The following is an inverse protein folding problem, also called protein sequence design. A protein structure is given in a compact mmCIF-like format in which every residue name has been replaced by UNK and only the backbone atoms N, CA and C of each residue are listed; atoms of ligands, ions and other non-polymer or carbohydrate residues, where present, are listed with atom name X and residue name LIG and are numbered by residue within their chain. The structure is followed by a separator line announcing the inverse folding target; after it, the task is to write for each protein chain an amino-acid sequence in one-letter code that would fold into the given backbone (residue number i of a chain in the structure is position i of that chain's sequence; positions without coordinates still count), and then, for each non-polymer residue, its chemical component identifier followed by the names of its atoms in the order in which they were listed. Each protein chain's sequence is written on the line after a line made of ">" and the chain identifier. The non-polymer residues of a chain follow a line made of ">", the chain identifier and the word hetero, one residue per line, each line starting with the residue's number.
data_IF_576598460182
#
_entry.id   IF_576598460182
#
_cell.length_a   1.000
_cell.length_b   1.000
_cell.length_c   1.000
_cell.angle_alpha   90.00
_cell.angle_beta   90.00
_cell.angle_gamma   90.00
#
_symmetry.space_group_name_H-M   'P 1'
#
loop_
_entity.id
_entity.type
_entity.pdbx_description
1 polymer ?
#
# COMPACT_ATOMS: atom_id res chain seq x y z
N UNK A 1 -19.94 -11.48 37.06
CA UNK A 1 -20.73 -10.97 35.60
C UNK A 1 -19.61 -10.52 35.12
N UNK A 2 -19.58 -11.46 33.70
CA UNK A 2 -18.76 -11.82 32.61
C UNK A 2 -20.04 -11.12 31.38
N UNK A 3 -19.21 -10.07 30.70
CA UNK A 3 -19.39 -9.29 29.54
C UNK A 3 -18.49 -9.48 28.57
N UNK A 4 -19.19 -10.36 27.60
CA UNK A 4 -18.92 -11.04 26.45
C UNK A 4 -18.70 -10.01 25.23
N UNK A 5 -17.42 -9.79 24.60
CA UNK A 5 -17.79 -8.76 23.75
C UNK A 5 -17.73 -9.39 22.42
N UNK A 6 -18.63 -9.13 21.90
CA UNK A 6 -18.55 -9.88 20.52
C UNK A 6 -18.03 -8.57 19.11
N UNK A 7 -16.53 -9.08 18.81
CA UNK A 7 -16.69 -8.51 17.51
C UNK A 7 -17.54 -8.83 16.15
N UNK A 8 -17.70 -8.02 15.80
CA UNK A 8 -18.38 -8.32 14.23
C UNK A 8 -17.41 -7.75 13.03
N UNK A 9 -16.97 -9.22 12.64
CA UNK A 9 -16.22 -9.01 11.14
C UNK A 9 -17.12 -8.49 10.39
N UNK A 10 -17.10 -7.32 9.62
CA UNK A 10 -17.32 -6.95 8.44
C UNK A 10 -16.51 -6.97 7.11
N UNK A 11 -16.88 -8.15 6.80
CA UNK A 11 -16.19 -8.89 5.38
C UNK A 11 -17.24 -8.11 4.31
N UNK A 12 -16.25 -7.18 3.85
CA UNK A 12 -16.44 -5.73 2.11
C UNK A 12 -16.44 -6.56 1.53
N UNK A 13 -17.26 -7.53 1.10
CA UNK A 13 -17.03 -8.32 -0.45
C UNK A 13 -16.46 -7.10 -1.88
N UNK A 14 -15.80 -7.52 -2.59
CA UNK A 14 -15.40 -6.78 -3.85
C UNK A 14 -16.12 -7.44 -4.73
N UNK A 15 -16.52 -6.42 -5.47
CA UNK A 15 -17.62 -6.66 -7.01
C UNK A 15 -16.21 -7.33 -8.23
N UNK A 16 -17.06 -8.44 -8.32
CA UNK A 16 -16.57 -9.08 -9.25
C UNK A 16 -16.78 -8.38 -11.07
N UNK A 17 -15.60 -7.80 -11.05
CA UNK A 17 -15.10 -7.29 -12.65
C UNK A 17 -15.74 -8.04 -14.04
N UNK A 18 -17.40 -8.14 -14.42
CA UNK A 18 -17.51 -8.87 -15.93
C UNK A 18 -16.90 -7.98 -16.60
N UNK A 19 -16.17 -8.35 -17.54
CA UNK A 19 -15.33 -8.07 -18.30
C UNK A 19 -16.34 -8.02 -19.35
N UNK A 20 -17.14 -7.09 -20.36
CA UNK A 20 -17.92 -6.59 -21.30
C UNK A 20 -17.16 -6.03 -22.52
N UNK A 21 -16.32 -7.01 -23.27
CA UNK A 21 -15.38 -6.58 -24.13
C UNK A 21 -15.62 -7.55 -25.33
N UNK A 22 -17.07 -6.88 -26.36
CA UNK A 22 -17.66 -7.84 -27.41
C UNK A 22 -17.64 -6.06 -28.29
N UNK A 23 -17.47 -6.12 -29.45
CA UNK A 23 -17.75 -4.68 -30.48
C UNK A 23 -16.77 -4.01 -30.49
N UNK A 24 -15.94 -4.32 -31.41
CA UNK A 24 -14.84 -4.24 -32.57
C UNK A 24 -14.75 -4.69 -33.43
N UNK A 25 -16.06 -4.88 -34.67
CA UNK A 25 -15.91 -5.16 -35.49
C UNK A 25 -15.42 -3.98 -36.50
N UNK A 26 -14.29 -3.89 -37.13
CA UNK A 26 -13.91 -3.07 -38.10
C UNK A 26 -14.48 -3.23 -39.17
N UNK A 27 -15.50 -2.53 -39.59
CA UNK A 27 -16.44 -2.48 -40.53
C UNK A 27 -15.84 -2.02 -41.87
N UNK A 28 -14.95 -2.83 -42.30
CA UNK A 28 -14.28 -2.38 -43.71
C UNK A 28 -14.80 -1.96 -45.09
N UNK A 29 -15.01 0.09 -44.96
CA UNK A 29 -16.04 0.94 -45.77
C UNK A 29 -15.59 0.22 -47.49
N UNK A 30 -16.44 -0.13 -48.20
CA UNK A 30 -16.48 -0.41 -49.81
C UNK A 30 -15.49 0.67 -51.00
N UNK A 31 -14.71 0.50 -50.88
CA UNK A 31 -14.06 1.91 -51.84
C UNK A 31 -13.83 2.18 -53.02
N UNK A 32 -15.09 2.06 -53.09
CA UNK A 32 -15.26 2.41 -54.92
C UNK A 32 -16.98 3.63 -55.47
N UNK A 33 -16.82 4.68 -54.93
CA UNK A 33 -17.84 5.63 -55.58
C UNK A 33 -16.98 6.79 -55.84
N UNK A 34 -17.02 7.15 -57.45
CA UNK A 34 -16.65 8.31 -57.91
C UNK A 34 -17.26 9.41 -57.70
N UNK A 35 -16.82 10.64 -57.49
CA UNK A 35 -17.13 11.82 -56.41
C UNK A 35 -17.59 12.64 -57.85
N UNK A 36 -19.12 13.14 -57.24
CA UNK A 36 -19.58 13.99 -58.07
C UNK A 36 -19.72 15.21 -57.09
N UNK A 37 -19.59 16.18 -57.18
CA UNK A 37 -19.64 17.81 -56.71
C UNK A 37 -19.55 17.92 -54.79
N UNK A 38 -20.57 17.13 -54.55
CA UNK A 38 -21.23 17.39 -53.37
C UNK A 38 -19.93 15.96 -52.19
N UNK A 39 -18.87 15.41 -52.89
CA UNK A 39 -17.83 14.65 -52.54
C UNK A 39 -17.39 15.47 -51.07
N UNK A 40 -17.07 16.72 -51.33
CA UNK A 40 -16.01 17.37 -50.18
C UNK A 40 -16.24 17.45 -48.95
N UNK A 41 -17.63 17.90 -49.23
CA UNK A 41 -18.06 18.17 -48.04
C UNK A 41 -18.59 16.45 -47.09
N UNK A 42 -19.11 15.61 -48.01
CA UNK A 42 -19.11 14.46 -47.53
C UNK A 42 -17.45 13.52 -46.80
N UNK A 43 -16.63 14.02 -47.34
CA UNK A 43 -14.95 13.46 -46.85
C UNK A 43 -14.98 14.08 -45.64
N UNK A 44 -15.70 15.56 -45.44
CA UNK A 44 -15.02 16.46 -44.53
C UNK A 44 -15.92 15.73 -43.12
N UNK A 45 -17.35 15.33 -43.13
CA UNK A 45 -18.07 14.77 -42.37
C UNK A 45 -17.56 13.45 -42.10
N UNK A 46 -17.12 12.31 -43.08
CA UNK A 46 -16.65 11.32 -42.57
C UNK A 46 -15.30 11.07 -41.59
N UNK A 47 -14.39 12.36 -41.95
CA UNK A 47 -13.23 12.93 -41.30
C UNK A 47 -13.73 13.44 -39.63
N UNK A 48 -14.64 14.19 -39.39
CA UNK A 48 -15.06 14.81 -38.22
C UNK A 48 -15.99 13.46 -37.40
N UNK A 49 -16.48 12.93 -37.97
CA UNK A 49 -17.08 11.50 -37.40
C UNK A 49 -16.14 10.37 -36.82
N UNK A 50 -15.17 10.49 -37.49
CA UNK A 50 -13.87 9.46 -37.01
C UNK A 50 -13.24 10.57 -35.75
N UNK A 51 -13.28 11.73 -35.67
CA UNK A 51 -11.82 11.85 -34.83
C UNK A 51 -13.33 12.66 -33.60
N UNK A 52 -14.20 12.17 -33.86
CA UNK A 52 -15.33 12.53 -32.56
C UNK A 52 -15.54 11.02 -31.98
N UNK A 53 -15.45 9.96 -32.91
CA UNK A 53 -14.83 8.52 -32.15
C UNK A 53 -13.96 8.49 -31.44
N UNK A 54 -12.69 8.89 -31.88
CA UNK A 54 -11.60 8.59 -31.44
C UNK A 54 -11.43 9.59 -30.36
N UNK A 55 -12.18 10.68 -29.93
CA UNK A 55 -12.23 11.31 -29.01
C UNK A 55 -13.24 10.56 -27.90
N UNK A 56 -14.36 10.34 -27.97
CA UNK A 56 -15.42 9.48 -26.94
C UNK A 56 -14.24 8.14 -26.57
N UNK A 57 -13.44 7.74 -27.38
CA UNK A 57 -12.45 6.43 -26.80
C UNK A 57 -11.72 6.84 -25.92
N UNK A 58 -10.90 8.24 -26.15
CA UNK A 58 -9.64 8.76 -25.27
C UNK A 58 -10.86 9.34 -23.94
N UNK A 59 -12.01 9.81 -24.15
CA UNK A 59 -12.62 10.23 -22.90
C UNK A 59 -12.76 9.39 -21.65
N UNK A 60 -13.49 7.86 -22.61
CA UNK A 60 -13.86 6.76 -21.79
C UNK A 60 -12.40 6.53 -21.00
N UNK A 61 -11.47 6.36 -22.21
CA UNK A 61 -10.19 6.04 -21.14
C UNK A 61 -9.53 6.76 -20.25
N UNK A 62 -9.53 8.04 -20.31
CA UNK A 62 -9.42 8.78 -19.05
C UNK A 62 -10.13 9.12 -17.97
N UNK A 63 -11.81 8.47 -18.37
CA UNK A 63 -12.58 8.40 -17.05
C UNK A 63 -12.33 7.11 -16.53
N UNK A 64 -12.37 6.08 -16.95
CA UNK A 64 -11.41 4.50 -16.51
C UNK A 64 -10.02 4.96 -15.83
N UNK A 65 -9.28 5.71 -16.17
CA UNK A 65 -7.95 5.49 -15.69
C UNK A 65 -8.72 6.99 -14.03
N UNK A 66 -8.97 7.62 -14.37
CA UNK A 66 -9.59 8.36 -13.43
C UNK A 66 -10.27 7.58 -12.17
N UNK A 67 -11.04 6.50 -12.58
CA UNK A 67 -11.67 6.21 -11.90
C UNK A 67 -11.11 4.88 -10.84
N UNK A 68 -10.07 4.70 -11.57
CA UNK A 68 -8.97 3.50 -10.93
C UNK A 68 -8.07 4.95 -9.96
N UNK A 69 -7.11 5.93 -10.58
CA UNK A 69 -6.91 6.54 -9.56
C UNK A 69 -7.25 7.05 -8.64
N UNK A 70 -8.41 7.20 -8.41
CA UNK A 70 -9.55 7.67 -7.29
C UNK A 70 -9.82 6.10 -6.42
N UNK A 71 -10.02 5.06 -6.97
CA UNK A 71 -9.98 3.97 -5.94
C UNK A 71 -8.32 3.64 -5.30
N UNK A 72 -7.48 3.50 -6.23
CA UNK A 72 -5.95 3.82 -5.32
C UNK A 72 -6.08 4.81 -4.36
N UNK A 73 -6.01 6.33 -4.31
CA UNK A 73 -6.59 7.27 -3.87
C UNK A 73 -7.00 6.81 -2.37
N UNK A 74 -7.75 6.47 -2.65
CA UNK A 74 -8.92 5.68 -1.61
C UNK A 74 -8.36 4.48 -0.79
N UNK A 75 -7.49 3.46 -0.90
CA UNK A 75 -6.63 2.75 -0.44
C UNK A 75 -5.43 3.28 -0.05
N UNK A 76 -4.88 4.16 -0.18
CA UNK A 76 -3.78 5.19 0.12
C UNK A 76 -4.45 5.58 1.64
N UNK A 77 -5.55 6.89 1.54
CA UNK A 77 -6.03 7.18 2.53
C UNK A 77 -6.12 6.12 3.73
N UNK A 78 -6.91 4.99 2.91
CA UNK A 78 -7.67 4.16 3.85
C UNK A 78 -6.04 3.72 4.91
N UNK A 79 -4.85 3.47 4.47
CA UNK A 79 -3.86 3.32 4.71
C UNK A 79 -3.02 4.20 5.99
N UNK A 80 -2.90 5.47 5.16
CA UNK A 80 -2.79 6.58 6.19
C UNK A 80 -3.56 6.49 7.41
N UNK A 81 -5.18 6.49 7.30
CA UNK A 81 -5.73 6.87 8.75
C UNK A 81 -5.19 5.32 9.55
N UNK A 82 -5.25 4.28 9.10
CA UNK A 82 -4.38 3.04 10.06
C UNK A 82 -3.31 3.87 10.36
N UNK A 83 -2.19 4.17 9.96
CA UNK A 83 -0.65 4.17 10.67
C UNK A 83 -1.27 5.38 11.34
N UNK A 84 -2.14 6.71 10.79
CA UNK A 84 -1.84 7.68 11.64
C UNK A 84 -2.59 6.69 13.31
N UNK A 85 -3.73 6.33 13.57
CA UNK A 85 -3.89 5.94 14.75
C UNK A 85 -3.15 5.16 15.05
N UNK A 86 -1.92 4.24 14.55
CA UNK A 86 -1.08 3.66 15.10
C UNK A 86 0.14 4.39 16.01
N UNK A 87 0.30 5.38 15.40
CA UNK A 87 1.07 6.40 15.77
C UNK A 87 0.08 7.14 16.94
N UNK A 88 -0.96 8.04 16.89
CA UNK A 88 -1.56 7.92 18.14
C UNK A 88 -1.45 7.00 19.26
N UNK A 89 -1.74 5.92 19.03
CA UNK A 89 -1.62 4.69 20.04
C UNK A 89 -0.39 4.76 20.69
N UNK A 90 0.58 4.91 20.30
CA UNK A 90 2.11 5.18 20.57
C UNK A 90 2.56 6.08 21.35
N UNK A 91 1.57 7.37 20.79
CA UNK A 91 2.37 8.72 21.66
C UNK A 91 1.32 8.25 22.76
N UNK A 92 0.33 7.69 23.10
CA UNK A 92 -0.62 7.96 24.00
C UNK A 92 0.39 6.52 25.13
N UNK A 93 0.80 5.62 24.61
CA UNK A 93 1.67 4.96 25.19
C UNK A 93 2.94 5.68 25.95
N UNK A 94 3.38 6.48 25.00
CA UNK A 94 4.63 7.47 25.22
C UNK A 94 4.48 8.12 26.21
N UNK A 95 3.51 8.88 25.91
CA UNK A 95 2.87 10.00 27.25
C UNK A 95 2.46 9.16 28.76
N UNK A 96 2.10 7.63 28.81
CA UNK A 96 1.46 7.50 30.03
C UNK A 96 3.53 6.57 30.70
N UNK A 97 4.22 6.01 29.72
CA UNK A 97 5.13 5.93 30.11
C UNK A 97 6.20 7.18 30.89
N UNK A 98 6.06 8.33 30.32
CA UNK A 98 6.94 9.30 30.69
C UNK A 98 6.28 10.18 32.14
N UNK A 99 4.56 9.90 32.13
CA UNK A 99 4.10 9.65 33.73
C UNK A 99 4.85 8.80 34.79
N UNK A 100 5.15 7.37 34.51
CA UNK A 100 5.07 6.38 35.34
C UNK A 100 7.15 7.01 35.72
N UNK A 101 7.42 7.29 34.65
CA UNK A 101 8.53 8.09 35.06
C UNK A 101 9.02 8.86 35.76
N UNK A 102 8.18 9.58 35.83
CA UNK A 102 7.96 11.28 36.30
C UNK A 102 7.61 10.67 38.16
N UNK A 103 7.07 9.64 38.45
CA UNK A 103 6.11 9.14 39.36
C UNK A 103 7.54 8.50 40.16
N UNK A 104 8.03 7.75 39.40
CA UNK A 104 9.31 7.21 39.76
C UNK A 104 10.44 8.02 40.40
N UNK A 105 10.50 9.16 39.95
CA UNK A 105 11.19 9.84 40.18
C UNK A 105 10.90 10.91 41.33
N UNK A 106 9.47 11.10 41.32
CA UNK A 106 9.69 11.83 42.78
C UNK A 106 9.66 10.86 43.78
N UNK A 107 9.11 9.22 43.83
CA UNK A 107 9.25 8.02 44.65
C UNK A 107 11.22 7.95 45.00
N UNK A 108 12.17 8.11 44.18
CA UNK A 108 13.71 8.25 44.04
C UNK A 108 14.00 9.24 45.04
N UNK A 109 13.18 10.92 44.72
CA UNK A 109 13.70 12.01 46.07
C UNK A 109 12.72 11.87 47.55
N UNK A 110 12.12 11.50 47.25
CA UNK A 110 11.76 10.83 48.70
C UNK A 110 12.44 10.05 49.51
N UNK A 111 12.99 8.84 48.65
CA UNK A 111 13.98 7.70 49.05
C UNK A 111 15.41 8.58 49.80
N UNK A 112 15.79 9.21 49.06
CA UNK A 112 16.62 9.92 49.02
C UNK A 112 16.68 11.10 50.32
N UNK A 113 16.03 11.93 50.38
CA UNK A 113 15.27 12.60 51.24
C UNK A 113 15.35 11.50 53.17
N UNK A 114 14.80 10.28 52.67
CA UNK A 114 14.39 9.76 54.08
C UNK A 114 16.21 9.17 54.40
N UNK A 115 17.09 8.79 53.61
CA UNK A 115 18.21 8.23 53.63
C UNK A 115 19.43 9.56 54.31
N UNK A 116 18.63 10.76 53.78
CA UNK A 116 19.79 11.87 54.09
C UNK A 116 19.34 12.05 55.41
N UNK A 117 18.12 12.43 55.87
CA UNK A 117 17.81 11.95 57.10
C UNK A 117 18.60 10.76 58.14
N UNK A 118 18.64 9.67 57.82
CA UNK A 118 18.75 8.58 58.37
C UNK A 118 20.62 8.99 58.83
N UNK A 119 21.19 9.50 58.02
CA UNK A 119 22.60 9.71 58.12
C UNK A 119 22.79 10.40 58.69
N UNK A 120 22.20 11.67 58.52
CA UNK A 120 22.08 12.58 59.93
C UNK A 120 21.77 12.26 61.19
N UNK A 121 20.73 11.30 61.38
CA UNK A 121 20.53 10.70 62.59
C UNK A 121 21.88 9.78 63.00
N UNK A 122 22.14 9.48 62.41
CA UNK A 122 23.76 8.26 62.57
C UNK A 122 25.28 9.35 63.33
N UNK A 123 24.83 10.44 62.31
CA UNK A 123 25.71 11.19 62.34
C UNK A 123 25.84 11.58 64.09
N UNK A 124 24.89 12.59 64.12
CA UNK A 124 24.65 12.38 65.42
C UNK A 124 24.48 11.99 67.00
N UNK A 125 24.17 10.83 67.08
CA UNK A 125 24.17 9.48 67.42
C UNK A 125 26.11 9.24 67.69
N UNK A 126 26.34 9.35 66.78
CA UNK A 126 27.91 9.10 66.86
C UNK A 126 28.72 10.19 67.16
N UNK A 127 28.09 11.28 67.13
CA UNK A 127 29.02 12.43 68.02
C UNK A 127 28.42 12.17 69.51
N UNK A 128 27.36 12.24 69.67
CA UNK A 128 26.69 11.72 71.27
C UNK A 128 27.71 10.94 71.84
N UNK A 129 28.16 9.35 70.61
CA UNK A 129 28.71 8.65 71.65
C UNK A 129 30.55 9.24 72.12
N UNK A 130 30.95 10.00 71.07
CA UNK A 130 32.28 10.67 71.65
C UNK A 130 32.06 11.80 72.53
N UNK A 131 31.26 12.14 72.71
CA UNK A 131 30.91 13.26 74.10
C UNK A 131 30.75 12.62 75.12
N UNK A 132 30.10 11.24 75.29
CA UNK A 132 30.80 10.56 76.92
C UNK A 132 31.58 10.18 76.86
N UNK A 133 31.88 10.82 78.56
CA UNK A 133 33.31 11.19 79.07
C UNK A 133 33.47 9.17 78.98
N UNK A 134 35.18 8.78 78.97
CA UNK A 134 35.36 7.52 78.81
C UNK A 134 35.01 6.78 80.79
N UNK A 135 34.43 5.63 80.72
CA UNK A 135 33.86 5.33 81.95
C UNK A 135 35.20 5.12 82.90
N UNK A 136 34.85 6.04 84.14
CA UNK A 136 36.05 5.97 84.69
C UNK A 136 35.74 4.92 85.89
N UNK A 137 36.81 4.19 86.08
CA UNK A 137 37.03 2.94 86.80
C UNK A 137 36.57 3.44 88.57
N UNK A 138 35.66 2.27 88.74
CA UNK A 138 35.40 2.99 90.57
C UNK A 138 36.33 2.03 90.91
N UNK A 139 37.32 3.02 91.90
CA UNK A 139 37.70 2.62 93.09
C UNK A 139 36.70 2.72 94.09
N UNK A 140 36.35 1.43 95.10
CA UNK A 140 36.08 0.78 96.00
C UNK A 140 36.09 2.08 97.28
N UNK A 141 34.96 1.99 98.10
CA UNK A 141 34.55 2.48 99.39
C UNK A 141 33.14 2.04 99.28
N UNK A 142 32.10 0.90 100.22
CA UNK A 142 31.13 0.79 101.06
C UNK A 142 30.64 2.60 102.00
N UNK A 143 29.60 2.79 101.38
CA UNK A 143 28.31 1.93 102.34
C UNK A 143 27.30 2.93 101.77
N UNK A 144 25.99 2.19 101.61
CA UNK A 144 24.32 2.61 102.34
C UNK A 144 23.74 3.59 101.70
N UNK A 145 23.28 3.19 100.66
CA UNK A 145 21.73 3.79 100.95
C UNK A 145 20.69 2.53 99.26
N UNK A 146 19.97 1.85 99.82
CA UNK A 146 19.20 0.67 99.36
C UNK A 146 17.95 1.54 98.92
N UNK A 147 17.72 1.34 97.32
CA UNK A 147 16.79 1.62 96.17
C UNK A 147 17.06 2.65 95.19
N UNK A 148 18.00 2.69 94.45
CA UNK A 148 17.43 2.88 93.46
C UNK A 148 18.34 1.58 92.25
N UNK A 149 18.99 0.88 92.41
CA UNK A 149 19.79 -0.16 91.69
C UNK A 149 19.38 -1.07 90.91
N UNK A 150 17.98 -1.23 91.27
CA UNK A 150 17.48 -1.82 89.98
C UNK A 150 17.37 -1.12 88.51
N UNK A 151 16.51 -0.02 88.97
CA UNK A 151 16.90 1.33 87.21
C UNK A 151 17.62 1.52 86.71
N UNK A 152 18.88 1.36 87.34
CA UNK A 152 20.31 2.08 86.84
C UNK A 152 20.47 0.53 85.76
N UNK A 153 20.59 -0.70 86.59
CA UNK A 153 20.83 -1.95 85.72
C UNK A 153 19.78 -2.39 84.63
N UNK A 154 18.34 -1.56 85.00
CA UNK A 154 17.46 -2.17 83.31
C UNK A 154 18.19 -1.13 82.42
N UNK A 155 19.00 0.11 82.69
CA UNK A 155 19.48 1.12 82.01
C UNK A 155 20.27 0.59 81.22
N UNK A 156 21.63 -0.05 82.15
CA UNK A 156 22.87 -0.50 81.55
C UNK A 156 22.49 -1.51 80.78
N UNK A 157 21.44 -2.67 81.09
CA UNK A 157 21.16 -3.66 80.67
C UNK A 157 20.19 -3.29 78.85
N UNK A 158 19.33 -2.00 78.88
CA UNK A 158 19.07 -1.60 77.94
C UNK A 158 20.01 -0.86 77.03
N UNK A 159 20.84 -0.02 77.61
CA UNK A 159 21.98 0.74 77.09
C UNK A 159 22.77 -0.71 76.07
N UNK A 160 23.47 -1.73 76.88
CA UNK A 160 24.36 -2.88 76.10
C UNK A 160 23.33 -3.65 75.12
N UNK A 161 21.87 -4.04 75.39
CA UNK A 161 21.48 -4.23 74.07
C UNK A 161 21.06 -3.56 73.19
N UNK A 162 21.28 -2.12 73.28
CA UNK A 162 20.82 -1.17 72.05
C UNK A 162 22.09 -1.17 71.54
N UNK A 163 23.70 -1.53 72.26
CA UNK A 163 24.61 -1.43 71.94
C UNK A 163 24.67 -2.55 70.90
N UNK A 164 23.85 -3.75 71.33
CA UNK A 164 24.29 -4.93 70.68
C UNK A 164 23.13 -5.10 69.76
N UNK A 165 21.86 -4.31 69.70
CA UNK A 165 20.91 -4.35 68.50
C UNK A 165 21.86 -3.19 67.02
N UNK A 166 22.90 -2.33 67.38
CA UNK A 166 23.20 -1.09 66.96
C UNK A 166 24.09 -2.01 65.76
N UNK A 167 25.21 -2.62 66.98
CA UNK A 167 26.38 -3.69 66.41
C UNK A 167 26.33 -4.97 65.22
N UNK A 168 24.83 -5.56 65.68
CA UNK A 168 24.31 -6.34 64.79
C UNK A 168 23.26 -5.37 63.23
N UNK A 169 22.98 -4.68 63.51
CA UNK A 169 22.64 -3.82 62.36
C UNK A 169 24.04 -3.59 61.43
N UNK A 170 25.28 -2.54 62.31
CA UNK A 170 26.45 -2.37 61.16
C UNK A 170 27.13 -3.87 60.96
N UNK A 171 26.83 -4.83 61.53
CA UNK A 171 27.66 -6.07 61.06
C UNK A 171 26.74 -6.74 59.72
N UNK A 172 25.44 -6.38 59.83
CA UNK A 172 24.81 -6.25 58.92
C UNK A 172 24.77 -5.59 57.23
N UNK A 173 25.13 -4.62 57.82
CA UNK A 173 25.18 -3.37 56.75
C UNK A 173 26.46 -3.83 56.11
N UNK A 174 27.84 -3.64 57.39
CA UNK A 174 28.74 -4.44 56.44
C UNK A 174 29.12 -5.69 55.78
N UNK A 175 28.02 -6.38 56.11
CA UNK A 175 27.65 -7.88 55.31
C UNK A 175 27.00 -7.48 53.71
N UNK A 176 26.12 -6.96 53.76
CA UNK A 176 25.65 -6.50 52.71
C UNK A 176 26.68 -5.92 51.86
N UNK A 177 27.43 -4.85 52.52
CA UNK A 177 28.71 -4.20 51.57
C UNK A 177 29.81 -5.25 50.90
N UNK A 178 29.81 -5.74 51.90
CA UNK A 178 30.64 -7.12 51.69
C UNK A 178 30.16 -8.27 51.02
N UNK A 179 28.98 -8.58 50.88
CA UNK A 179 28.26 -9.32 49.83
C UNK A 179 27.91 -8.84 48.45
N UNK A 180 27.83 -7.06 48.44
CA UNK A 180 28.43 -6.49 47.42
C UNK A 180 29.57 -6.69 46.99
N UNK A 181 30.83 -6.17 47.60
CA UNK A 181 32.13 -6.50 46.68
C UNK A 181 32.25 -7.90 46.41
N UNK A 182 32.07 -8.89 47.51
CA UNK A 182 32.21 -10.63 46.56
C UNK A 182 31.29 -11.14 45.57
N UNK A 183 29.91 -10.26 45.28
CA UNK A 183 29.58 -10.59 44.31
C UNK A 183 30.13 -10.09 42.76
N UNK A 184 31.15 -8.55 43.32
CA UNK A 184 32.35 -8.18 42.18
C UNK A 184 33.85 -8.85 42.80
N UNK A 185 33.86 -9.84 43.44
CA UNK A 185 35.12 -10.71 44.09
C UNK A 185 35.56 -11.52 42.83
N UNK A 186 34.53 -12.11 42.41
CA UNK A 186 34.26 -12.83 40.88
C UNK A 186 34.02 -12.78 39.90
N UNK A 187 33.55 -11.46 39.45
CA UNK A 187 32.55 -10.67 38.26
C UNK A 187 33.80 -10.00 38.02
N UNK A 188 34.24 -10.47 36.80
CA UNK A 188 35.26 -9.49 36.09
C UNK A 188 34.85 -7.93 35.72
N UNK A 189 35.21 -7.23 36.37
CA UNK A 189 34.79 -5.89 36.02
C UNK A 189 35.21 -5.21 34.71
N UNK A 190 36.20 -6.38 33.93
CA UNK A 190 36.38 -5.90 32.10
C UNK A 190 35.24 -6.02 31.89
N UNK A 191 34.46 -7.16 32.30
CA UNK A 191 33.03 -8.28 31.24
C UNK A 191 32.12 -7.27 31.50
N UNK A 192 31.74 -6.52 32.73
CA UNK A 192 30.80 -5.64 33.31
C UNK A 192 30.94 -4.01 32.64
N UNK A 193 31.90 -3.60 32.53
CA UNK A 193 32.53 -2.48 31.14
C UNK A 193 32.39 -2.95 30.15
N UNK A 194 32.69 -4.21 29.51
CA UNK A 194 32.42 -4.19 28.25
C UNK A 194 31.27 -4.35 27.85
N UNK A 195 30.07 -5.45 28.66
CA UNK A 195 28.54 -5.38 28.83
C UNK A 195 27.89 -3.57 28.45
N UNK A 196 28.29 -2.94 29.40
CA UNK A 196 28.12 -1.34 29.37
C UNK A 196 28.43 -0.52 28.36
N UNK A 197 29.91 -1.05 27.73
CA UNK A 197 30.17 -0.44 26.63
C UNK A 197 29.50 -0.89 25.33
N UNK A 198 28.89 -2.14 24.90
CA UNK A 198 27.67 -2.76 24.00
C UNK A 198 26.56 -2.29 24.29
N UNK A 199 26.02 -2.04 25.38
CA UNK A 199 25.05 -1.44 25.77
C UNK A 199 24.42 0.19 25.19
N UNK A 200 25.88 0.44 25.29
CA UNK A 200 26.09 2.15 24.90
C UNK A 200 26.17 2.28 23.31
N UNK A 201 26.83 1.25 23.18
CA UNK A 201 27.23 1.01 21.10
C UNK A 201 25.32 0.83 20.70
N UNK A 202 24.89 -0.03 21.37
CA UNK A 202 23.76 -0.25 20.42
C UNK A 202 22.41 0.63 20.57
N UNK A 203 22.50 1.36 21.75
CA UNK A 203 21.52 2.33 21.98
C UNK A 203 22.10 3.70 20.90
N UNK A 204 23.14 3.88 20.95
CA UNK A 204 23.78 4.48 19.70
C UNK A 204 23.23 4.04 18.40
N UNK A 205 23.25 3.38 17.95
CA UNK A 205 23.01 1.98 16.66
C UNK A 205 21.26 2.56 16.57
N UNK A 206 20.52 2.00 17.57
CA UNK A 206 19.12 2.48 17.61
C UNK A 206 18.98 4.08 17.05
N UNK A 207 19.73 5.07 17.99
CA UNK A 207 19.38 6.40 17.49
C UNK A 207 19.38 6.57 16.24
N UNK A 208 20.60 6.14 15.54
CA UNK A 208 20.91 6.45 13.84
C UNK A 208 20.01 5.60 13.29
N UNK A 209 19.35 4.82 13.66
CA UNK A 209 18.59 4.32 12.97
C UNK A 209 17.34 5.21 12.97
N UNK A 210 16.87 5.44 14.28
CA UNK A 210 15.26 6.16 14.25
C UNK A 210 16.01 7.52 13.38
N UNK A 211 16.78 8.07 13.95
CA UNK A 211 16.87 9.31 12.93
C UNK A 211 16.58 8.64 11.26
N UNK A 212 17.31 7.34 10.84
CA UNK A 212 17.48 7.30 9.25
C UNK A 212 15.70 7.10 9.05
N UNK A 213 15.09 6.79 9.81
CA UNK A 213 13.61 6.54 9.75
C UNK A 213 12.74 8.05 9.60
N UNK A 214 13.10 8.75 10.73
CA UNK A 214 12.57 10.18 10.69
C UNK A 214 12.94 10.83 9.34
N UNK A 215 14.37 10.79 8.83
CA UNK A 215 14.39 11.55 7.41
C UNK A 215 13.60 10.82 6.49
N UNK A 216 13.60 9.44 6.37
CA UNK A 216 12.66 8.53 5.51
C UNK A 216 11.50 9.50 5.59
N UNK A 217 10.79 9.29 6.66
CA UNK A 217 9.26 10.36 6.19
C UNK A 217 9.33 11.52 5.62
N UNK A 218 10.49 12.43 6.27
CA UNK A 218 10.58 13.40 5.61
C UNK A 218 10.34 13.41 4.41
N UNK A 219 11.26 12.59 3.15
CA UNK A 219 11.42 12.75 1.89
C UNK A 219 9.80 11.86 1.52
N UNK A 220 9.12 11.53 2.38
CA UNK A 220 7.53 11.07 2.02
C UNK A 220 6.81 12.08 1.64
N UNK A 221 6.98 12.89 3.21
CA UNK A 221 6.50 14.26 2.99
C UNK A 221 6.23 14.98 1.80
N UNK A 222 8.05 15.35 1.42
CA UNK A 222 7.99 15.61 0.42
C UNK A 222 7.58 15.54 -0.87
N UNK A 223 7.56 13.79 -1.11
CA UNK A 223 7.07 13.23 -2.32
C UNK A 223 5.00 13.63 -2.01
N UNK A 224 4.75 13.31 -1.47
CA UNK A 224 3.70 13.65 -1.01
C UNK A 224 2.97 15.19 -1.81
N UNK A 225 3.69 16.11 -1.50
CA UNK A 225 3.28 17.33 -1.44
C UNK A 225 3.69 17.81 -3.60
N UNK A 226 5.30 17.04 -3.69
CA UNK A 226 5.00 17.19 -5.18
C UNK A 226 3.69 16.61 -6.01
N UNK A 227 3.01 15.18 -5.21
CA UNK A 227 2.24 14.50 -5.93
C UNK A 227 1.11 15.39 -5.99
N UNK A 228 0.41 16.31 -5.27
CA UNK A 228 -0.62 17.02 -4.99
C UNK A 228 -0.52 18.34 -5.84
N UNK A 229 0.88 19.19 -5.86
CA UNK A 229 0.69 19.89 -7.02
C UNK A 229 1.06 19.26 -7.92
N UNK A 230 1.49 18.10 -8.52
CA UNK A 230 0.76 17.43 -9.99
C UNK A 230 0.00 16.89 -9.99
N UNK A 231 -1.02 16.89 -8.92
CA UNK A 231 -2.33 16.22 -9.41
C UNK A 231 -3.10 17.07 -9.60
N UNK A 232 -3.17 18.47 -9.08
CA UNK A 232 -3.70 19.63 -9.03
C UNK A 232 -3.28 20.31 -10.80
N UNK A 233 -2.11 20.32 -11.05
CA UNK A 233 -1.92 20.65 -12.77
C UNK A 233 -2.50 19.57 -13.39
N UNK A 234 -2.59 18.42 -13.40
CA UNK A 234 -3.49 17.85 -14.13
C UNK A 234 -4.67 17.79 -14.25
N UNK A 235 -5.18 18.25 -13.06
CA UNK A 235 -6.90 18.56 -13.14
C UNK A 235 -6.95 19.83 -13.69
N UNK A 236 -6.81 20.81 -13.68
CA UNK A 236 -6.37 22.01 -14.27
C UNK A 236 -6.14 21.83 -16.18
N UNK A 237 -5.46 20.57 -16.58
CA UNK A 237 -5.35 20.65 -18.00
C UNK A 237 -6.41 20.17 -18.41
N UNK A 238 -7.00 19.17 -17.77
CA UNK A 238 -8.03 18.15 -17.62
C UNK A 238 -9.27 19.22 -18.01
N UNK A 239 -9.45 19.92 -17.18
CA UNK A 239 -10.51 21.24 -17.51
C UNK A 239 -10.58 21.89 -18.37
N UNK A 240 -9.31 22.53 -18.65
CA UNK A 240 -9.03 22.86 -20.32
C UNK A 240 -9.51 22.15 -21.58
N UNK A 241 -9.05 20.60 -21.11
CA UNK A 241 -9.18 19.87 -22.41
C UNK A 241 -11.19 19.85 -22.39
N UNK A 242 -11.58 19.80 -21.51
CA UNK A 242 -13.39 19.67 -21.24
C UNK A 242 -13.85 21.02 -21.97
N UNK A 243 -13.41 22.22 -21.49
CA UNK A 243 -13.82 23.02 -22.21
C UNK A 243 -13.63 23.44 -24.02
N UNK A 244 -12.56 22.48 -24.16
CA UNK A 244 -12.15 22.53 -25.70
C UNK A 244 -13.05 22.28 -26.27
N UNK A 245 -12.99 20.62 -25.91
CA UNK A 245 -14.33 19.68 -26.12
C UNK A 245 -15.92 20.38 -26.52
N UNK A 246 -16.04 21.36 -25.25
CA UNK A 246 -17.54 21.69 -25.33
C UNK A 246 -17.05 22.76 -26.48
N UNK A 247 -16.34 23.56 -27.01
CA UNK A 247 -16.34 25.01 -27.98
C UNK A 247 -16.44 23.66 -29.28
N UNK A 248 -15.48 22.69 -29.06
CA UNK A 248 -16.09 22.13 -30.66
C UNK A 248 -17.49 21.48 -31.06
N UNK A 249 -17.93 21.01 -29.64
CA UNK A 249 -19.23 20.27 -29.90
C UNK A 249 -20.06 21.38 -30.54
N UNK A 250 -20.13 23.25 -29.74
CA UNK A 250 -20.75 23.95 -30.53
C UNK A 250 -20.54 24.21 -31.32
N UNK A 251 -19.26 24.12 -32.08
CA UNK A 251 -18.88 24.50 -33.46
C UNK A 251 -19.31 23.24 -34.81
N UNK A 252 -19.77 22.13 -34.14
CA UNK A 252 -20.38 20.92 -35.20
C UNK A 252 -21.57 21.37 -35.00
N UNK A 253 -22.30 21.47 -33.76
CA UNK A 253 -23.72 21.95 -33.20
C UNK A 253 -24.64 23.14 -34.77
N UNK A 254 -22.95 23.96 -34.54
CA UNK A 254 -23.29 25.17 -35.62
C UNK A 254 -23.29 24.65 -36.95
N UNK A 255 -22.41 24.19 -37.60
CA UNK A 255 -22.22 23.64 -38.59
C UNK A 255 -23.30 22.75 -39.33
N UNK A 256 -23.77 21.84 -38.53
CA UNK A 256 -25.05 20.93 -38.70
C UNK A 256 -26.09 21.90 -38.88
N UNK A 257 -26.68 22.71 -38.41
CA UNK A 257 -27.49 24.12 -38.32
C UNK A 257 -27.65 24.75 -39.73
N UNK A 258 -26.13 25.06 -39.77
CA UNK A 258 -26.06 26.14 -40.98
C UNK A 258 -26.31 24.88 -42.94
N UNK A 259 -26.09 23.73 -42.37
CA UNK A 259 -26.05 22.57 -43.29
C UNK A 259 -27.60 22.61 -44.09
N UNK A 260 -28.20 22.58 -42.40
CA UNK A 260 -29.64 21.57 -42.86
C UNK A 260 -30.15 23.55 -43.74
N UNK A 261 -30.32 24.17 -42.90
CA UNK A 261 -30.76 25.55 -43.35
C UNK A 261 -30.70 25.87 -44.87
N UNK A 262 -28.79 25.27 -45.47
CA UNK A 262 -28.83 25.03 -46.71
C UNK A 262 -29.74 24.42 -47.03
N UNK A 263 -30.13 22.59 -46.73
CA UNK A 263 -30.55 21.99 -47.38
C UNK A 263 -31.67 22.40 -47.60
N UNK A 264 -32.47 23.01 -46.34
CA UNK A 264 -34.31 23.74 -46.39
C UNK A 264 -34.06 24.47 -47.78
N UNK A 265 -33.31 25.38 -47.84
CA UNK A 265 -33.16 26.75 -48.89
C UNK A 265 -32.98 25.77 -50.56
N UNK A 266 -32.24 24.72 -50.49
CA UNK A 266 -32.21 23.71 -51.78
C UNK A 266 -33.55 23.41 -52.15
N UNK A 267 -34.12 22.56 -51.26
CA UNK A 267 -35.32 22.04 -51.54
C UNK A 267 -36.49 22.83 -51.89
N UNK A 268 -36.79 23.98 -51.18
CA UNK A 268 -37.42 25.14 -51.98
C UNK A 268 -37.20 25.73 -52.91
N UNK A 269 -35.75 25.99 -53.53
CA UNK A 269 -35.57 26.25 -54.63
C UNK A 269 -35.84 24.76 -55.70
N UNK A 270 -35.97 24.09 -55.23
CA UNK A 270 -35.94 22.33 -56.37
C UNK A 270 -38.03 22.72 -56.39
N UNK A 271 -38.26 22.99 -55.36
CA UNK A 271 -39.85 22.79 -55.55
C UNK A 271 -40.33 24.61 -56.51
N UNK A 272 -39.85 24.85 -56.65
CA UNK A 272 -39.85 25.91 -57.69
C UNK A 272 -39.77 25.65 -59.02
N UNK A 273 -38.50 25.12 -59.32
CA UNK A 273 -38.11 24.90 -60.74
C UNK A 273 -38.97 23.56 -61.05
N UNK A 274 -39.51 22.36 -60.37
CA UNK A 274 -40.50 21.09 -60.48
C UNK A 274 -41.50 22.52 -61.17
N UNK A 275 -42.24 23.08 -60.31
CA UNK A 275 -43.23 23.81 -60.60
C UNK A 275 -42.89 24.75 -62.03
N UNK A 276 -42.19 25.35 -61.98
CA UNK A 276 -41.82 25.67 -63.32
C UNK A 276 -41.93 25.40 -64.24
N UNK A 277 -41.21 23.96 -64.15
CA UNK A 277 -41.01 22.83 -65.73
C UNK A 277 -42.27 22.44 -65.81
N UNK A 278 -42.95 21.95 -64.81
CA UNK A 278 -44.35 21.41 -65.16
C UNK A 278 -45.46 22.26 -65.49
N UNK A 279 -44.88 23.91 -65.79
CA UNK A 279 -46.06 24.65 -66.84
C UNK A 279 -45.39 25.47 -67.84
N UNK A 280 -44.48 24.96 -68.10
CA UNK A 280 -43.45 24.66 -69.59
C UNK A 280 -44.48 23.85 -70.28
N UNK A 281 -44.73 23.75 -71.12
CA UNK A 281 -45.32 22.52 -72.44
C UNK A 281 -43.69 21.97 -73.22
N UNK A 282 -43.55 20.86 -72.60
CA UNK A 282 -42.60 20.36 -73.17
C UNK A 282 -42.45 19.81 -74.23
N UNK A 283 -42.12 19.84 -75.81
CA UNK A 283 -42.12 18.76 -76.82
C UNK A 283 -42.10 17.51 -76.58
N UNK A 284 -42.89 16.30 -77.19
CA UNK A 284 -43.17 15.12 -76.85
C UNK A 284 -41.16 14.32 -77.41
N UNK A 285 -40.25 14.06 -76.62
CA UNK A 285 -39.27 13.47 -76.70
C UNK A 285 -39.87 12.19 -76.71
N UNK A 286 -39.82 11.49 -77.95
CA UNK A 286 -40.10 9.80 -77.58
C UNK A 286 -38.74 8.89 -77.15
N UNK A 287 -38.23 9.10 -76.00
CA UNK A 287 -37.17 7.88 -75.38
C UNK A 287 -38.16 6.63 -75.70
N UNK A 288 -36.74 6.06 -76.69
CA UNK A 288 -37.34 4.63 -76.67
C UNK A 288 -37.25 3.78 -76.01
N UNK A 289 -37.78 2.53 -75.54
CA UNK A 289 -38.21 1.46 -74.56
C UNK A 289 -36.70 0.82 -73.99
N UNK A 290 -36.15 1.18 -73.21
CA UNK A 290 -35.45 0.56 -72.11
C UNK A 290 -36.44 0.00 -71.04
N UNK A 291 -35.81 -1.58 -70.87
CA UNK A 291 -36.89 -2.59 -70.30
C UNK A 291 -36.39 -2.46 -68.67
N UNK A 292 -37.15 -1.86 -68.06
CA UNK A 292 -37.07 -2.44 -66.50
C UNK A 292 -37.29 -3.99 -65.88
N UNK A 293 -36.52 -4.15 -65.65
CA UNK A 293 -36.42 -5.25 -65.08
C UNK A 293 -36.50 -5.19 -63.39
N UNK A 294 -38.07 -5.71 -63.09
CA UNK A 294 -38.56 -4.97 -61.54
C UNK A 294 -38.41 -6.68 -61.35
N UNK A 295 -37.00 -6.03 -60.04
CA UNK A 295 -37.03 -6.88 -58.91
C UNK A 295 -37.43 -6.23 -57.71
N UNK A 296 -38.28 -6.73 -57.36
CA UNK A 296 -39.19 -6.71 -55.97
C UNK A 296 -38.63 -7.06 -54.86
N UNK A 297 -38.45 -5.83 -54.15
CA UNK A 297 -37.63 -5.84 -53.04
C UNK A 297 -38.69 -6.47 -51.56
N UNK A 298 -38.28 -7.61 -51.63
CA UNK A 298 -38.84 -8.51 -50.66
C UNK A 298 -38.65 -8.36 -49.49
N UNK A 299 -38.81 -7.53 -48.27
CA UNK A 299 -38.44 -7.14 -46.90
C UNK A 299 -39.18 -8.40 -46.24
N UNK A 300 -37.31 -9.01 -45.14
CA UNK A 300 -37.70 -9.96 -43.82
C UNK A 300 -37.73 -8.96 -43.18
N UNK A 301 -38.88 -8.36 -42.27
CA UNK A 301 -39.02 -8.13 -40.92
C UNK A 301 -38.11 -9.21 -40.00
N UNK A 302 -37.02 -8.23 -39.16
CA UNK A 302 -36.59 -9.60 -38.13
C UNK A 302 -36.81 -9.04 -36.70
N UNK A 303 -38.05 -10.00 -36.63
CA UNK A 303 -38.99 -9.45 -35.17
C UNK A 303 -37.81 -10.82 -34.51
N UNK A 304 -37.00 -10.05 -34.02
CA UNK A 304 -36.18 -10.54 -32.46
C UNK A 304 -37.25 -10.67 -32.07
N UNK A 305 -37.09 -11.69 -31.51
CA UNK A 305 -38.21 -12.46 -29.99
C UNK A 305 -36.84 -13.03 -29.08
N UNK A 306 -36.80 -11.78 -28.13
CA UNK A 306 -35.89 -12.06 -26.69
C UNK A 306 -36.60 -12.94 -26.32
N UNK A 307 -35.76 -14.03 -26.56
CA UNK A 307 -36.27 -15.39 -25.71
C UNK A 307 -35.75 -15.02 -24.35
N UNK A 308 -37.03 -15.57 -23.12
CA UNK A 308 -36.40 -14.99 -21.90
C UNK A 308 -35.54 -15.60 -20.98
N UNK A 309 -34.51 -14.64 -20.73
CA UNK A 309 -33.15 -15.94 -20.40
C UNK A 309 -33.79 -16.28 -18.76
N UNK A 310 -33.91 -17.27 -19.01
CA UNK A 310 -34.13 -17.85 -17.46
C UNK A 310 -33.04 -18.17 -16.47
N UNK A 311 -33.04 -17.04 -15.59
CA UNK A 311 -32.15 -17.11 -14.28
C UNK A 311 -31.89 -18.27 -13.51
N UNK A 312 -31.07 -18.75 -14.00
CA UNK A 312 -30.20 -20.04 -13.42
C UNK A 312 -30.06 -19.32 -11.44
N UNK A 313 -30.71 -19.70 -11.00
CA UNK A 313 -30.29 -19.22 -9.54
C UNK A 313 -29.16 -20.17 -8.83
N UNK A 314 -27.76 -20.24 -8.85
CA UNK A 314 -27.10 -20.32 -8.23
C UNK A 314 -27.06 -19.87 -7.10
N UNK A 315 -27.52 -20.30 -5.82
CA UNK A 315 -27.52 -20.20 -4.40
C UNK A 315 -26.10 -21.04 -3.87
N UNK A 316 -25.49 -19.91 -3.24
CA UNK A 316 -23.68 -20.40 -2.76
C UNK A 316 -23.87 -21.37 -1.66
N UNK A 317 -23.49 -22.75 -2.50
CA UNK A 317 -23.13 -23.98 -1.33
C UNK A 317 -22.18 -23.65 -0.65
N UNK A 318 -22.24 -24.14 0.44
CA UNK A 318 -20.81 -24.01 1.37
C UNK A 318 -19.70 -24.87 0.99
N UNK A 319 -18.49 -24.68 1.05
CA UNK A 319 -17.21 -25.40 1.16
C UNK A 319 -17.63 -27.01 0.96
N UNK A 320 -17.23 -27.52 0.03
CA UNK A 320 -16.96 -29.04 0.14
C UNK A 320 -15.77 -28.97 -0.65
N UNK A 321 -14.83 -30.19 0.34
CA UNK A 321 -13.30 -30.52 -0.47
C UNK A 321 -13.52 -30.84 -1.90
N UNK A 322 -13.25 -29.82 -2.98
CA UNK A 322 -13.46 -30.30 -4.37
C UNK A 322 -12.19 -31.37 -4.21
N UNK A 323 -12.72 -32.71 -4.75
CA UNK A 323 -12.04 -33.32 -5.28
C UNK A 323 -11.23 -32.70 -6.46
N UNK A 324 -10.23 -33.74 -6.38
CA UNK A 324 -9.15 -32.82 -7.64
C UNK A 324 -10.02 -33.75 -8.72
N UNK A 325 -10.14 -32.21 -9.55
CA UNK A 325 -11.05 -32.76 -11.00
C UNK A 325 -9.79 -32.68 -12.37
N UNK A 326 -9.61 -33.72 -12.93
CA UNK A 326 -8.69 -34.78 -14.00
C UNK A 326 -9.56 -33.16 -15.56
N UNK A 327 -9.13 -32.24 -15.77
CA UNK A 327 -9.75 -31.70 -16.71
C UNK A 327 -8.84 -31.97 -17.81
N UNK A 328 -9.00 -32.02 -19.00
CA UNK A 328 -8.54 -32.13 -20.18
C UNK A 328 -8.49 -30.87 -21.07
N UNK A 329 -7.73 -29.71 -20.75
CA UNK A 329 -7.76 -28.21 -21.66
C UNK A 329 -6.94 -28.28 -22.99
N UNK A 330 -7.31 -28.39 -24.28
CA UNK A 330 -6.91 -28.47 -25.02
C UNK A 330 -6.60 -26.73 -25.93
N UNK A 331 -5.61 -26.13 -26.47
CA UNK A 331 -5.54 -24.58 -26.81
C UNK A 331 -4.87 -24.62 -28.28
N UNK A 332 -5.62 -23.76 -28.64
CA UNK A 332 -4.96 -23.98 -30.25
C UNK A 332 -4.77 -22.52 -30.56
N UNK A 333 -3.27 -21.82 -30.89
CA UNK A 333 -2.82 -20.66 -30.90
C UNK A 333 -2.66 -20.60 -32.42
N UNK A 334 -3.05 -19.44 -33.09
CA UNK A 334 -2.45 -18.79 -34.03
C UNK A 334 -1.59 -18.02 -34.17
N UNK A 335 -0.72 -17.52 -34.80
CA UNK A 335 0.80 -16.86 -35.00
C UNK A 335 0.03 -15.29 -34.31
N UNK A 336 -0.87 -14.84 -34.86
CA UNK A 336 -1.11 -13.48 -34.80
C UNK A 336 -1.93 -12.94 -33.82
N UNK A 337 -2.50 -13.82 -32.50
CA UNK A 337 -3.22 -13.33 -31.98
C UNK A 337 -2.53 -13.47 -29.94
N UNK A 338 -1.76 -12.28 -29.81
CA UNK A 338 -0.82 -11.67 -28.41
C UNK A 338 -2.03 -11.74 -27.58
N UNK A 339 -2.95 -11.63 -27.80
CA UNK A 339 -4.36 -11.65 -26.92
C UNK A 339 -4.64 -12.95 -25.84
N UNK A 340 -4.44 -13.93 -27.15
CA UNK A 340 -3.71 -15.18 -25.96
C UNK A 340 -3.78 -15.80 -25.36
N UNK A 341 -2.00 -14.95 -25.79
CA UNK A 341 -0.63 -15.16 -25.29
C UNK A 341 -1.05 -14.63 -23.23
N UNK A 342 -1.66 -13.68 -22.94
CA UNK A 342 -1.78 -13.13 -21.93
C UNK A 342 -2.48 -14.35 -20.92
N UNK A 343 -3.64 -14.38 -21.84
CA UNK A 343 -4.85 -15.66 -21.04
C UNK A 343 -4.64 -16.56 -20.74
N UNK A 344 -3.17 -17.14 -21.59
CA UNK A 344 -2.20 -18.37 -21.07
C UNK A 344 -1.55 -18.53 -20.10
N UNK A 345 -0.55 -17.25 -19.80
CA UNK A 345 -0.26 -16.44 -18.71
C UNK A 345 -1.46 -16.65 -16.96
N UNK A 346 -2.69 -15.90 -17.12
CA UNK A 346 -3.29 -16.57 -16.26
C UNK A 346 -4.02 -18.05 -16.06
N UNK A 347 -4.22 -18.75 -17.14
CA UNK A 347 -4.54 -19.85 -17.10
C UNK A 347 -3.38 -21.01 -16.44
N UNK A 348 -2.26 -20.75 -16.68
CA UNK A 348 -0.90 -21.21 -16.00
C UNK A 348 -0.91 -21.18 -14.58
N UNK A 349 -1.64 -20.15 -13.81
CA UNK A 349 -1.48 -20.24 -12.34
C UNK A 349 -2.84 -20.74 -11.42
N UNK A 350 -3.20 -21.33 -12.62
CA UNK A 350 -4.75 -22.34 -12.39
C UNK A 350 -4.58 -23.65 -12.28
N UNK A 351 -3.80 -24.20 -13.08
CA UNK A 351 -4.04 -25.90 -13.89
C UNK A 351 -3.42 -26.58 -12.20
N UNK A 352 -3.99 -27.37 -12.04
CA UNK A 352 -3.20 -28.18 -10.50
C UNK A 352 -2.90 -29.42 -11.52
N UNK A 353 -1.84 -30.13 -11.09
CA UNK A 353 -0.72 -30.92 -11.39
C UNK A 353 -1.63 -31.99 -12.01
N UNK A 354 -2.58 -32.44 -12.21
CA UNK A 354 -3.56 -33.39 -12.40
C UNK A 354 -4.30 -33.29 -14.06
N UNK A 355 -4.22 -31.28 -14.68
CA UNK A 355 -4.63 -31.46 -15.69
C UNK A 355 -3.64 -31.73 -16.99
N UNK A 356 -4.73 -32.36 -18.31
CA UNK A 356 -3.74 -32.42 -19.06
C UNK A 356 -3.73 -31.53 -20.33
N UNK A 357 -3.11 -30.74 -20.37
CA UNK A 357 -3.02 -29.48 -21.34
C UNK A 357 -1.99 -30.08 -22.47
N UNK A 358 -3.02 -30.09 -23.61
CA UNK A 358 -2.67 -30.03 -25.21
C UNK A 358 -2.38 -28.84 -25.78
N UNK A 359 -1.60 -27.95 -25.95
CA UNK A 359 -1.35 -27.20 -26.76
C UNK A 359 -0.74 -27.33 -28.66
N UNK A 360 -1.54 -26.39 -29.27
CA UNK A 360 -0.90 -26.82 -30.37
C UNK A 360 -0.96 -25.43 -31.02
N UNK A 361 0.25 -25.14 -31.73
CA UNK A 361 1.14 -23.52 -31.94
C UNK A 361 1.87 -23.51 -32.83
N UNK A 362 2.69 -22.16 -33.19
CA UNK A 362 3.79 -22.47 -33.67
C UNK A 362 4.71 -22.73 -32.89
N UNK A 363 6.20 -24.12 -33.64
CA UNK A 363 6.65 -23.82 -32.71
C UNK A 363 7.90 -23.21 -31.83
N UNK A 364 7.67 -21.90 -31.84
CA UNK A 364 8.42 -21.86 -31.16
C UNK A 364 8.00 -20.75 -30.13
N UNK A 365 6.52 -20.01 -30.10
CA UNK A 365 5.61 -19.90 -28.92
C UNK A 365 5.47 -21.17 -28.18
N UNK A 366 5.57 -22.41 -28.37
CA UNK A 366 4.77 -23.17 -27.92
C UNK A 366 6.14 -23.88 -26.93
N UNK A 367 7.36 -23.73 -27.86
CA UNK A 367 8.96 -23.82 -26.81
C UNK A 367 8.79 -23.16 -25.66
N UNK A 368 8.78 -21.61 -25.94
CA UNK A 368 8.89 -20.32 -24.98
C UNK A 368 7.52 -20.64 -23.54
N UNK A 369 6.64 -21.38 -24.30
CA UNK A 369 6.24 -21.25 -23.13
C UNK A 369 6.11 -22.60 -22.00
N UNK A 370 6.38 -23.85 -22.76
CA UNK A 370 6.98 -25.00 -22.34
C UNK A 370 7.93 -24.40 -21.23
N UNK A 371 9.06 -24.09 -21.68
CA UNK A 371 10.24 -23.21 -21.00
C UNK A 371 9.49 -22.38 -19.86
N UNK A 372 8.24 -21.39 -20.18
CA UNK A 372 8.13 -20.68 -18.81
C UNK A 372 7.32 -21.31 -17.90
N UNK A 373 6.89 -22.41 -18.47
CA UNK A 373 6.24 -23.51 -17.48
C UNK A 373 6.92 -24.47 -16.83
N UNK A 374 8.24 -25.03 -17.00
CA UNK A 374 9.12 -25.26 -16.53
C UNK A 374 9.88 -24.62 -15.83
N UNK A 375 9.91 -23.14 -15.57
CA UNK A 375 10.52 -21.82 -15.09
C UNK A 375 9.77 -21.94 -13.70
N UNK A 376 8.49 -21.86 -14.09
CA UNK A 376 7.75 -21.69 -12.87
C UNK A 376 7.34 -22.97 -11.61
N UNK A 377 7.69 -24.36 -12.50
CA UNK A 377 7.58 -25.45 -11.65
C UNK A 377 8.80 -25.87 -10.94
N UNK A 378 9.99 -24.87 -11.35
CA UNK A 378 11.08 -25.15 -10.54
C UNK A 378 11.30 -23.84 -9.63
N UNK A 379 10.50 -22.70 -9.66
CA UNK A 379 10.12 -21.58 -8.68
C UNK A 379 9.28 -22.21 -7.52
N UNK A 380 8.15 -23.02 -7.67
CA UNK A 380 7.66 -23.05 -7.21
C UNK A 380 7.85 -24.29 -6.25
N UNK A 381 8.75 -25.37 -6.94
CA UNK A 381 9.18 -26.04 -6.28
C UNK A 381 10.24 -25.42 -5.11
N UNK A 382 10.98 -24.61 -5.30
CA UNK A 382 12.47 -23.58 -4.53
C UNK A 382 11.04 -23.15 -3.64
N UNK A 383 10.50 -22.28 -3.69
CA UNK A 383 9.27 -22.03 -2.95
C UNK A 383 8.68 -22.97 -1.64
N UNK A 384 8.32 -24.52 -2.14
CA UNK A 384 7.76 -25.12 -1.45
C UNK A 384 9.10 -25.85 -0.26
N UNK A 385 10.09 -25.87 -0.61
CA UNK A 385 11.22 -26.56 0.01
C UNK A 385 11.81 -24.90 1.04
N UNK A 386 11.31 -23.75 0.47
CA UNK A 386 11.88 -22.72 1.48
C UNK A 386 11.06 -22.76 2.98
N UNK A 387 9.83 -23.29 2.12
CA UNK A 387 8.29 -22.85 2.95
C UNK A 387 8.45 -24.19 3.84
N UNK A 388 8.42 -25.39 3.26
CA UNK A 388 8.81 -26.77 4.09
C UNK A 388 10.09 -26.62 5.22
N UNK A 389 11.40 -25.79 5.16
CA UNK A 389 12.17 -25.85 6.13
C UNK A 389 11.87 -24.76 6.62
N UNK A 390 11.52 -23.58 6.42
CA UNK A 390 10.94 -22.80 7.87
C UNK A 390 9.93 -23.86 8.62
N UNK A 391 9.26 -24.42 8.21
CA UNK A 391 8.14 -25.38 9.05
C UNK A 391 8.98 -26.10 9.77
N UNK A 392 9.84 -26.65 9.75
CA UNK A 392 11.33 -27.36 10.13
C UNK A 392 11.83 -26.81 10.88
N UNK A 393 12.65 -25.72 10.80
CA UNK A 393 13.38 -24.75 11.70
C UNK A 393 12.17 -24.03 12.61
N UNK A 394 11.07 -23.63 12.25
CA UNK A 394 9.93 -23.55 13.74
C UNK A 394 9.67 -24.90 14.36
N UNK A 395 9.51 -26.04 13.81
CA UNK A 395 9.12 -27.42 14.89
C UNK A 395 10.14 -27.59 15.53
N UNK A 396 11.49 -26.87 15.22
CA UNK A 396 13.16 -27.15 15.53
C UNK A 396 13.16 -26.24 17.21
N UNK A 397 12.61 -24.83 16.88
CA UNK A 397 12.36 -23.82 17.73
C UNK A 397 11.33 -24.29 19.19
N UNK A 398 9.99 -24.62 18.08
CA UNK A 398 8.92 -25.59 19.24
C UNK A 398 9.81 -26.86 20.32
N UNK A 399 10.85 -27.77 19.94
CA UNK A 399 11.38 -28.76 20.50
C UNK A 399 12.63 -27.59 21.31
N UNK A 400 12.77 -26.70 21.68
CA UNK A 400 13.58 -26.06 22.51
C UNK A 400 12.99 -25.70 23.93
N UNK A 401 13.11 -26.42 25.01
CA UNK A 401 12.55 -26.11 25.91
C UNK A 401 11.96 -24.60 26.24
N UNK A 402 10.98 -24.40 26.27
CA UNK A 402 10.15 -22.93 26.16
C UNK A 402 10.65 -22.48 27.78
N UNK A 403 11.39 -21.12 28.16
CA UNK A 403 11.72 -20.58 29.50
C UNK A 403 10.28 -20.76 30.08
N UNK A 404 9.74 -20.99 31.35
CA UNK A 404 9.10 -21.61 32.14
C UNK A 404 8.77 -20.12 32.32
N UNK A 405 9.77 -18.91 32.52
CA UNK A 405 9.42 -17.28 33.09
C UNK A 405 8.63 -16.88 32.52
N UNK A 406 7.31 -16.02 32.45
CA UNK A 406 6.23 -15.70 32.45
C UNK A 406 6.58 -14.49 31.44
N UNK A 407 7.74 -13.63 31.93
CA UNK A 407 8.44 -12.56 31.58
C UNK A 407 8.97 -12.58 30.29
N UNK A 408 9.60 -13.89 30.08
CA UNK A 408 10.78 -13.96 29.07
C UNK A 408 10.05 -14.41 27.74
N UNK A 409 8.79 -15.18 28.34
CA UNK A 409 7.91 -15.90 26.90
C UNK A 409 7.26 -14.21 26.49
N UNK A 410 6.77 -13.42 27.14
CA UNK A 410 6.72 -12.21 26.59
C UNK A 410 7.80 -11.57 25.52
N UNK A 411 8.79 -11.87 26.31
CA UNK A 411 9.56 -10.63 25.54
C UNK A 411 10.63 -11.88 24.09
N UNK A 412 10.15 -12.92 24.06
CA UNK A 412 10.25 -13.91 23.09
C UNK A 412 9.34 -13.40 22.45
N UNK A 413 7.96 -13.56 22.39
CA UNK A 413 6.98 -12.93 21.64
C UNK A 413 6.99 -11.87 20.91
N UNK A 414 7.70 -11.03 21.63
CA UNK A 414 7.81 -9.28 21.20
C UNK A 414 9.15 -9.51 20.44
N UNK A 415 10.32 -10.45 20.54
CA UNK A 415 11.06 -10.19 19.54
C UNK A 415 11.06 -10.93 18.49
N UNK A 416 10.34 -11.60 18.64
CA UNK A 416 9.88 -12.47 17.30
C UNK A 416 8.90 -11.44 16.47
N UNK A 417 7.99 -10.85 17.12
CA UNK A 417 7.25 -9.91 16.64
C UNK A 417 7.73 -8.58 15.58
N UNK A 418 9.10 -8.68 16.41
CA UNK A 418 10.04 -7.01 16.06
C UNK A 418 11.08 -7.44 14.61
N UNK A 419 11.25 -9.35 15.01
CA UNK A 419 12.06 -9.59 13.73
C UNK A 419 11.48 -9.75 12.57
N UNK A 420 9.72 -9.76 12.73
CA UNK A 420 8.87 -10.09 11.82
C UNK A 420 8.66 -9.05 11.13
N UNK A 421 8.39 -7.95 11.98
CA UNK A 421 8.54 -6.62 11.55
C UNK A 421 9.30 -6.05 10.62
N UNK A 422 11.02 -6.00 11.08
CA UNK A 422 12.26 -5.76 10.01
C UNK A 422 11.64 -6.43 8.74
N UNK A 423 11.87 -7.53 9.07
CA UNK A 423 11.76 -8.43 7.44
C UNK A 423 10.84 -7.94 6.31
N UNK A 424 9.93 -7.64 7.14
CA UNK A 424 8.42 -6.65 6.23
C UNK A 424 9.19 -5.56 5.55
N UNK A 425 9.58 -4.93 6.79
CA UNK A 425 10.07 -3.45 6.67
C UNK A 425 11.22 -3.57 5.16
N UNK A 426 12.26 -4.82 5.50
CA UNK A 426 13.04 -4.77 4.81
C UNK A 426 12.77 -5.55 3.10
N UNK A 427 11.77 -6.20 3.19
CA UNK A 427 10.80 -6.11 1.83
C UNK A 427 10.60 -5.22 1.04
N UNK A 428 10.03 -4.38 1.82
CA UNK A 428 9.32 -2.97 1.44
C UNK A 428 10.29 -2.03 0.56
N UNK A 429 11.76 -2.44 1.50
CA UNK A 429 13.06 -1.39 0.63
C UNK A 429 13.08 -2.02 -0.50
N UNK A 430 13.49 -3.39 -0.67
CA UNK A 430 13.77 -3.95 -1.67
C UNK A 430 12.75 -4.11 -3.03
N UNK A 431 11.32 -3.64 -2.88
CA UNK A 431 10.57 -3.44 -3.82
C UNK A 431 10.71 -2.38 -3.97
N UNK A 432 10.81 -1.12 -3.04
CA UNK A 432 10.90 -0.02 -3.64
C UNK A 432 12.07 0.70 -4.41
N UNK A 433 13.11 -0.17 -3.95
CA UNK A 433 14.35 0.00 -4.83
C UNK A 433 14.16 -0.67 -6.24
N UNK A 434 13.56 -1.96 -6.57
CA UNK A 434 13.19 -2.85 -7.80
C UNK A 434 12.33 -1.81 -8.22
N UNK A 435 11.82 -0.70 -8.18
CA UNK A 435 10.75 -0.23 -8.45
C UNK A 435 11.27 1.45 -9.08
N UNK A 436 12.03 2.07 -8.49
CA UNK A 436 12.82 2.85 -8.57
C UNK A 436 14.18 2.49 -9.62
N UNK A 437 14.77 1.29 -10.13
CA UNK A 437 15.56 0.89 -10.65
C UNK A 437 15.00 1.01 -12.13
N UNK A 438 13.58 0.06 -12.08
CA UNK A 438 12.81 0.23 -13.31
C UNK A 438 12.70 1.60 -13.45
N UNK A 439 11.83 2.65 -13.16
CA UNK A 439 12.05 4.38 -13.28
C UNK A 439 13.51 4.45 -13.77
N UNK A 440 14.38 4.53 -13.22
CA UNK A 440 15.56 4.75 -13.55
C UNK A 440 15.98 4.60 -15.12
N UNK A 441 15.59 2.97 -15.32
CA UNK A 441 16.17 2.44 -16.17
C UNK A 441 14.32 3.24 -17.99
N UNK A 442 13.75 3.53 -17.33
CA UNK A 442 12.50 3.68 -18.14
C UNK A 442 12.80 5.24 -18.90
N UNK A 443 13.36 6.29 -17.62
CA UNK A 443 13.44 7.84 -17.87
C UNK A 443 14.65 8.03 -18.86
N UNK A 444 15.34 7.54 -19.34
CA UNK A 444 16.49 7.85 -20.48
C UNK A 444 15.46 7.75 -21.96
N UNK A 445 14.78 6.40 -21.58
CA UNK A 445 13.90 6.28 -23.60
C UNK A 445 12.93 7.15 -23.46
N UNK A 446 11.89 7.73 -22.38
CA UNK A 446 10.98 8.53 -22.06
C UNK A 446 11.83 10.13 -22.67
N UNK A 447 12.48 10.12 -22.15
CA UNK A 447 13.19 11.40 -22.74
C UNK A 447 13.90 11.73 -23.86
N UNK A 448 14.37 10.27 -24.45
CA UNK A 448 14.60 10.54 -25.96
C UNK A 448 13.71 10.50 -26.71
N UNK A 449 12.63 9.83 -26.48
CA UNK A 449 11.02 9.83 -27.20
C UNK A 449 10.76 10.84 -27.18
N UNK A 450 10.59 12.11 -26.47
CA UNK A 450 9.89 13.24 -26.26
C UNK A 450 11.39 14.49 -27.29
N UNK A 451 12.26 14.02 -26.62
CA UNK A 451 13.94 14.36 -28.00
C UNK A 451 13.56 14.35 -29.06
N UNK A 452 13.20 13.12 -29.84
CA UNK A 452 12.99 12.91 -30.90
C UNK A 452 11.88 13.58 -31.84
N UNK A 453 10.48 13.30 -30.38
CA UNK A 453 9.21 14.11 -31.01
C UNK A 453 9.43 15.39 -31.25
N UNK A 454 10.15 16.37 -30.59
CA UNK A 454 10.78 17.70 -30.96
C UNK A 454 11.49 18.14 -32.26
N UNK A 455 12.25 16.71 -32.17
CA UNK A 455 13.23 16.92 -33.47
C UNK A 455 12.80 16.76 -35.09
N UNK A 456 11.98 15.92 -34.71
CA UNK A 456 10.56 15.43 -35.77
C UNK A 456 9.55 16.17 -36.01
N UNK A 457 9.58 17.29 -35.24
CA UNK A 457 8.22 18.31 -35.35
C UNK A 457 9.34 19.51 -36.17
N UNK A 458 9.59 19.22 -37.13
CA UNK A 458 9.64 20.34 -37.86
C UNK A 458 8.29 20.74 -38.33
N UNK A 459 8.28 22.24 -37.21
CA UNK A 459 7.86 23.25 -37.93
C UNK A 459 7.49 23.35 -39.46
N UNK A 460 6.27 23.34 -40.07
CA UNK A 460 5.89 22.92 -41.53
C UNK A 460 4.81 24.39 -41.13
N UNK A 461 5.40 25.64 -40.62
CA UNK A 461 4.79 26.60 -40.68
C UNK A 461 5.60 28.18 -41.32
N UNK A 462 6.41 27.40 -42.28
CA UNK A 462 7.25 28.45 -43.40
C UNK A 462 7.19 28.04 -44.53
N UNK A 463 5.48 28.82 -45.23
CA UNK A 463 5.08 29.41 -46.90
C UNK A 463 4.16 29.69 -46.52
N UNK A 464 4.01 30.88 -47.50
CA UNK A 464 3.07 31.90 -48.01
C UNK A 464 2.58 32.79 -47.10
N UNK A 465 3.60 33.94 -47.23
CA UNK A 465 3.48 34.84 -47.06
C UNK A 465 3.52 35.77 -48.31
N UNK A 466 2.74 35.64 -49.53
CA UNK A 466 2.26 36.36 -50.49
C UNK A 466 2.63 38.01 -50.14
N UNK A 467 3.40 38.62 -50.64
CA UNK A 467 3.35 40.09 -50.52
C UNK A 467 2.53 40.62 -52.08
N UNK A 468 1.02 41.22 -52.34
CA UNK A 468 0.48 41.50 -52.87
C UNK A 468 0.82 43.25 -52.69
N UNK A 469 1.07 43.94 -54.18
CA UNK A 469 0.94 45.38 -54.17
C UNK A 469 -0.03 46.47 -53.99
#
# INVERSE_FOLDING_TARGET
>A
MATRSRFSTDTVSLPSSHSSSSMAEMVSLPSSLSPTGSSMQDIEIAQLKQEIEQLRVSEYTMKQQRDNARTEGFKIAGASAKYSRGVQALEQQLTELKKEVADLNVKLEVRDKELSQTRGKLASERTKRQMLPPPSLPSSSRHTTIIPDIRSKDAELRSTQAQLAQLQRDYAQLKDHAELNNLHAGADWESYKRECDERVEDAEQLTKAAEAETEGLRHIEDAYELLEIKDFETNKKLVELINECRQKDERVAWFEANANDQAAAHADLQEVIIDTYLASEAPELTCSSIYSVATKPQAPAPRLAISAVQSVSIAPQAKRACAPFAANVVINLSATDRKTWTLMQRVQSAICLKTRLDIHGPRNLTKDFIQGMAQVEADHAHWQNVALSSIEEMEEFRKRKLCTLPGHRNLADELVAKDLQLQIQQALILDWEREAAHWRAQMPQAVAKLQDKRASGKCSCNSAADPEP
#
